data_IF_841885934544
#
_entry.id   IF_841885934544
#
_cell.length_a   1.000
_cell.length_b   1.000
_cell.length_c   1.000
_cell.angle_alpha   90.00
_cell.angle_beta   90.00
_cell.angle_gamma   90.00
#
_symmetry.space_group_name_H-M   'P 1'
#
loop_
_entity.id
_entity.type
_entity.pdbx_description
1 polymer ?
#
# COMPACT_ATOMS: atom_id res chain seq x y z
N UNK A 1 -36.55 -45.58 21.06
CA UNK A 1 -36.39 -46.02 19.71
C UNK A 1 -37.45 -44.91 18.80
N UNK A 2 -36.59 -44.10 18.15
CA UNK A 2 -34.73 -43.90 18.29
C UNK A 2 -34.51 -42.54 17.23
N UNK A 3 -33.36 -42.11 17.10
CA UNK A 3 -32.06 -41.23 16.59
C UNK A 3 -31.81 -40.02 17.02
N UNK A 4 -31.00 -39.59 17.73
CA UNK A 4 -30.02 -38.62 17.46
C UNK A 4 -29.73 -37.85 15.71
N UNK A 5 -29.74 -36.95 15.53
CA UNK A 5 -27.89 -36.69 15.02
C UNK A 5 -27.63 -35.34 15.16
N UNK A 6 -26.01 -35.70 15.91
CA UNK A 6 -25.28 -34.87 16.05
C UNK A 6 -24.68 -34.72 14.22
N UNK A 7 -25.35 -33.27 13.68
CA UNK A 7 -24.79 -32.57 12.79
C UNK A 7 -23.68 -31.72 13.40
N UNK A 8 -22.46 -32.55 13.59
CA UNK A 8 -21.02 -32.01 13.82
C UNK A 8 -20.55 -31.34 12.51
N UNK A 9 -20.68 -30.16 11.43
CA UNK A 9 -20.19 -29.77 10.72
C UNK A 9 -18.61 -29.53 11.18
N UNK A 10 -18.03 -30.36 11.58
CA UNK A 10 -16.03 -30.17 11.53
C UNK A 10 -15.97 -30.32 9.85
N UNK A 11 -16.57 -29.46 9.35
CA UNK A 11 -15.56 -28.30 8.14
C UNK A 11 -15.09 -27.17 8.56
N UNK A 12 -14.60 -26.79 9.46
CA UNK A 12 -13.31 -26.07 9.85
C UNK A 12 -12.64 -26.33 8.43
N UNK A 13 -12.98 -26.00 7.06
CA UNK A 13 -12.37 -25.55 5.89
C UNK A 13 -11.79 -24.12 6.58
N UNK A 14 -10.02 -24.23 6.50
CA UNK A 14 -9.49 -22.86 6.64
C UNK A 14 -9.81 -21.78 6.05
N UNK A 15 -11.22 -21.34 6.22
CA UNK A 15 -11.24 -20.13 6.10
C UNK A 15 -10.96 -19.12 7.25
N UNK A 16 -10.12 -18.74 7.21
CA UNK A 16 -9.31 -17.93 7.65
C UNK A 16 -10.07 -16.04 7.34
N UNK A 17 -10.96 -16.43 7.31
CA UNK A 17 -11.48 -14.81 7.44
C UNK A 17 -11.07 -13.89 8.18
N UNK A 18 -9.77 -13.64 7.36
CA UNK A 18 -8.97 -12.18 7.71
C UNK A 18 -9.85 -11.34 7.33
N UNK A 19 -10.40 -10.55 8.09
CA UNK A 19 -11.26 -9.33 7.66
C UNK A 19 -10.04 -8.26 7.43
N UNK A 20 -9.95 -7.61 6.14
CA UNK A 20 -8.78 -6.37 6.26
C UNK A 20 -9.19 -5.77 7.40
N UNK A 21 -8.16 -4.72 7.90
CA UNK A 21 -8.16 -3.63 9.22
C UNK A 21 -9.09 -2.71 8.69
N UNK A 22 -9.78 -2.44 9.47
CA UNK A 22 -11.43 -1.65 9.28
C UNK A 22 -11.21 -0.50 8.57
N UNK A 23 -9.72 0.09 8.70
CA UNK A 23 -9.35 1.48 7.82
C UNK A 23 -9.45 1.29 6.21
N UNK A 24 -9.52 -0.45 5.27
CA UNK A 24 -9.60 -0.38 4.29
C UNK A 24 -10.84 -0.40 3.87
N UNK A 25 -12.33 -0.35 3.95
CA UNK A 25 -13.20 0.06 2.97
C UNK A 25 -13.22 1.03 2.37
N UNK A 26 -13.72 1.12 1.00
CA UNK A 26 -13.79 1.80 0.28
C UNK A 26 -15.06 1.46 -0.81
N UNK A 27 -16.02 1.94 -1.33
CA UNK A 27 -16.78 2.13 -2.40
C UNK A 27 -15.89 1.94 -3.63
N UNK A 28 -16.84 1.32 -3.90
CA UNK A 28 -16.84 0.90 -5.76
C UNK A 28 -16.80 2.19 -6.91
N UNK A 29 -16.05 2.29 -7.90
CA UNK A 29 -16.00 3.65 -8.64
C UNK A 29 -16.20 3.18 -9.77
N UNK A 30 -16.97 3.89 -11.02
CA UNK A 30 -16.74 3.62 -11.98
C UNK A 30 -15.73 4.09 -12.68
N UNK A 31 -14.85 4.72 -12.15
CA UNK A 31 -13.46 4.36 -12.27
C UNK A 31 -12.35 4.34 -11.82
N UNK A 32 -11.55 3.26 -12.28
CA UNK A 32 -10.26 2.64 -11.45
C UNK A 32 -9.21 2.37 -12.45
N UNK A 33 -7.88 1.79 -11.63
CA UNK A 33 -6.78 1.26 -12.02
C UNK A 33 -6.42 0.09 -10.99
N UNK A 34 -6.35 -1.06 -11.92
CA UNK A 34 -5.82 -2.63 -11.35
C UNK A 34 -4.42 -2.62 -11.34
N UNK A 35 -3.56 -2.88 -10.35
CA UNK A 35 -2.32 -2.89 -9.90
C UNK A 35 -2.10 -4.02 -9.50
N UNK A 36 -1.38 -4.89 -11.16
CA UNK A 36 -0.85 -6.19 -10.46
C UNK A 36 0.48 -6.22 -10.28
N UNK A 37 0.89 -6.92 -8.94
CA UNK A 37 1.92 -7.10 -8.44
C UNK A 37 2.67 -7.93 -8.15
N UNK A 38 3.59 -8.11 -8.55
CA UNK A 38 4.24 -9.26 -9.16
C UNK A 38 5.09 -10.02 -7.82
N UNK A 39 6.06 -8.97 -7.26
CA UNK A 39 6.60 -9.53 -5.79
C UNK A 39 6.19 -8.31 -4.60
N UNK A 40 6.60 -8.80 -3.21
CA UNK A 40 6.08 -8.16 -2.01
C UNK A 40 6.85 -8.38 -1.13
N UNK A 41 7.61 -7.76 -0.35
CA UNK A 41 8.42 -8.33 0.74
C UNK A 41 8.32 -6.50 1.55
N UNK A 42 8.63 -6.91 2.93
CA UNK A 42 8.61 -6.33 4.11
C UNK A 42 9.97 -6.96 4.71
N UNK A 43 11.19 -5.55 4.75
CA UNK A 43 12.51 -6.18 4.90
C UNK A 43 13.14 -7.20 4.64
N UNK A 44 12.74 -7.48 3.00
CA UNK A 44 13.16 -8.37 2.24
C UNK A 44 12.69 -9.46 2.87
N UNK A 45 11.49 -9.77 3.51
CA UNK A 45 10.94 -11.10 3.12
C UNK A 45 9.52 -11.19 2.71
N UNK A 46 9.14 -12.25 2.16
CA UNK A 46 8.12 -12.53 1.41
C UNK A 46 6.58 -12.47 2.38
N UNK A 47 5.68 -11.51 1.46
CA UNK A 47 4.12 -11.73 2.10
C UNK A 47 3.95 -13.02 2.91
N UNK A 48 3.07 -13.29 3.60
CA UNK A 48 1.93 -14.11 3.87
C UNK A 48 0.59 -14.51 3.21
N UNK A 49 0.23 -15.32 2.69
CA UNK A 49 -1.24 -15.19 2.59
C UNK A 49 -2.17 -14.31 3.49
N UNK A 50 -2.02 -14.07 4.38
CA UNK A 50 -2.79 -13.91 5.32
C UNK A 50 -2.11 -12.13 5.35
N UNK A 51 -1.50 -11.41 4.82
CA UNK A 51 -1.20 -10.44 4.79
C UNK A 51 -1.48 -9.48 3.64
N UNK A 52 -2.29 -7.89 3.66
CA UNK A 52 -2.88 -6.90 3.07
C UNK A 52 -2.36 -6.16 2.27
N UNK A 53 -2.75 -5.69 0.68
CA UNK A 53 -2.24 -4.69 0.20
C UNK A 53 -3.32 -3.91 0.24
N UNK A 54 -3.54 -2.17 0.16
CA UNK A 54 -4.09 -1.53 -0.15
C UNK A 54 -3.73 -0.12 -0.74
N UNK A 55 -4.31 0.38 -1.47
CA UNK A 55 -4.35 1.89 -2.12
C UNK A 55 -4.43 2.89 -1.01
N UNK A 56 -4.37 4.24 -1.40
CA UNK A 56 -4.75 5.05 -0.81
C UNK A 56 -4.62 6.16 -1.71
N UNK A 57 -5.51 7.28 -1.67
CA UNK A 57 -5.07 9.02 -2.06
C UNK A 57 -5.06 9.66 -0.52
N UNK A 58 -3.95 10.16 -0.47
CA UNK A 58 -4.00 10.72 0.94
C UNK A 58 -3.96 9.63 2.29
N UNK A 59 -5.08 10.26 2.89
CA UNK A 59 -5.90 8.92 3.98
C UNK A 59 -6.74 8.37 3.45
N UNK A 60 -7.47 8.39 2.75
CA UNK A 60 -8.49 7.84 1.85
C UNK A 60 -8.34 6.45 1.44
N UNK A 61 -8.52 5.10 1.48
CA UNK A 61 -8.61 4.09 1.11
C UNK A 61 -9.18 3.91 0.20
N UNK A 62 -8.50 3.58 -1.05
CA UNK A 62 -9.13 3.68 -2.44
C UNK A 62 -9.31 2.27 -2.90
N UNK A 63 -8.92 1.25 -2.71
CA UNK A 63 -8.69 -0.12 -2.50
C UNK A 63 -7.67 -1.14 -1.67
N UNK A 64 -8.48 -2.09 -1.69
CA UNK A 64 -7.56 -3.25 -0.31
C UNK A 64 -8.03 -4.65 -1.12
N UNK A 65 -6.53 -5.28 -1.19
CA UNK A 65 -6.49 -6.95 -1.60
C UNK A 65 -5.57 -7.45 -0.42
N UNK A 66 -6.34 -8.78 -0.29
CA UNK A 66 -5.31 -9.74 0.19
C UNK A 66 -4.65 -10.44 -0.47
N UNK A 67 -3.08 -10.73 -0.03
CA UNK A 67 -2.01 -11.14 -0.89
C UNK A 67 -2.25 -12.70 -1.25
N UNK A 68 -2.13 -12.90 -2.55
CA UNK A 68 -2.50 -14.37 -3.24
C UNK A 68 -1.43 -14.86 -4.02
N UNK A 69 0.06 -14.05 -3.60
CA UNK A 69 0.66 -14.16 -4.47
C UNK A 69 1.19 -13.80 -5.80
N UNK A 70 2.14 -14.12 -6.54
CA UNK A 70 2.52 -12.85 -7.54
C UNK A 70 1.00 -12.79 -8.68
N UNK A 71 1.17 -11.51 -9.00
CA UNK A 71 -0.05 -10.97 -9.50
C UNK A 71 -1.44 -10.56 -9.06
N UNK A 72 -1.03 -10.72 -7.52
CA UNK A 72 -2.48 -10.11 -6.82
C UNK A 72 -2.91 -8.81 -7.52
N UNK A 73 -4.22 -8.42 -7.80
CA UNK A 73 -4.67 -7.65 -8.15
C UNK A 73 -4.96 -6.14 -7.18
N UNK A 74 -4.12 -5.25 -6.83
CA UNK A 74 -4.66 -4.39 -5.86
C UNK A 74 -5.77 -3.25 -6.71
N UNK A 75 -6.79 -2.75 -6.52
CA UNK A 75 -7.53 -2.12 -7.21
C UNK A 75 -7.38 -0.62 -6.25
N UNK A 76 -7.61 0.33 -7.28
CA UNK A 76 -7.49 1.82 -6.93
C UNK A 76 -8.34 2.27 -7.59
N UNK A 77 -9.76 3.16 -7.06
CA UNK A 77 -10.49 3.44 -7.27
C UNK A 77 -10.34 5.50 -7.46
N UNK A 78 -11.08 5.74 -8.29
CA UNK A 78 -11.29 7.00 -9.05
C UNK A 78 -12.23 7.83 -8.73
N UNK A 79 -11.90 9.06 -8.96
CA UNK A 79 -13.03 10.32 -8.19
C UNK A 79 -14.09 9.92 -9.87
N UNK A 80 -15.28 9.56 -9.55
CA UNK A 80 -16.19 9.46 -10.58
C UNK A 80 -17.56 10.17 -10.62
N UNK A 81 -17.05 11.73 -9.92
CA UNK A 81 -18.13 12.45 -9.90
C UNK A 81 -18.99 11.95 -8.97
N UNK A 82 -19.13 10.95 -8.07
CA UNK A 82 -20.16 10.96 -7.30
C UNK A 82 -19.80 11.05 -5.78
N UNK A 83 -20.98 10.90 -5.08
CA UNK A 83 -21.13 11.82 -3.29
C UNK A 83 -19.64 10.81 -2.88
N UNK A 84 -19.46 9.10 -3.24
CA UNK A 84 -18.93 8.12 -2.17
C UNK A 84 -17.70 8.25 -3.17
N UNK A 85 -17.08 8.86 -4.03
CA UNK A 85 -15.50 8.87 -4.35
C UNK A 85 -15.08 10.22 -4.25
N UNK A 86 -15.59 11.00 -3.53
CA UNK A 86 -14.96 12.05 -3.42
C UNK A 86 -13.55 11.68 -2.62
N UNK A 87 -12.49 12.70 -3.03
CA UNK A 87 -11.04 12.06 -2.37
C UNK A 87 -10.13 10.87 -3.01
N UNK A 88 -11.29 10.33 -4.07
CA UNK A 88 -9.97 8.99 -4.98
C UNK A 88 -9.51 9.86 -5.58
N UNK A 89 -8.72 8.92 -6.49
CA UNK A 89 -8.02 9.18 -7.52
C UNK A 89 -8.19 9.86 -8.77
N UNK A 90 -7.37 11.48 -8.63
CA UNK A 90 -8.09 11.81 -10.25
C UNK A 90 -6.60 11.28 -11.34
N UNK A 91 -7.02 11.17 -12.68
CA UNK A 91 -6.29 10.66 -13.65
C UNK A 91 -4.65 11.38 -13.55
N UNK A 92 -3.70 10.69 -13.31
CA UNK A 92 -2.27 10.80 -13.01
C UNK A 92 -1.87 11.34 -12.09
N UNK A 93 -2.73 11.43 -10.55
CA UNK A 93 -2.32 11.10 -9.21
C UNK A 93 -1.38 9.97 -8.42
N UNK A 94 -1.02 10.25 -7.81
CA UNK A 94 0.07 9.31 -6.99
C UNK A 94 -1.04 8.35 -6.25
N UNK A 95 -0.93 7.40 -6.02
CA UNK A 95 -0.82 6.35 -5.22
C UNK A 95 -0.13 6.30 -4.20
N UNK A 96 -0.49 6.31 -2.77
CA UNK A 96 0.53 5.98 -1.76
C UNK A 96 -0.13 4.16 -1.01
N UNK A 97 0.90 3.37 -1.35
CA UNK A 97 0.66 1.79 -1.08
C UNK A 97 0.98 1.58 0.38
N UNK A 98 -0.07 0.69 1.44
CA UNK A 98 0.13 0.57 2.48
C UNK A 98 0.58 -0.99 2.66
N UNK A 99 1.12 -1.69 3.38
CA UNK A 99 1.18 -3.44 3.51
C UNK A 99 0.22 -3.70 5.32
N UNK A 100 -0.19 -3.82 5.01
CA UNK A 100 -0.69 -4.76 6.64
C UNK A 100 -0.19 -6.39 6.86
N UNK A 101 0.42 -6.25 7.49
CA UNK A 101 1.46 -7.83 7.86
C UNK A 101 0.66 -8.03 9.04
N UNK A 102 -0.05 -9.26 8.93
CA UNK A 102 -0.87 -9.94 10.18
C UNK A 102 -0.25 -10.66 11.01
N UNK A 103 0.79 -10.82 11.04
CA UNK A 103 1.67 -11.30 11.82
C UNK A 103 1.98 -10.39 13.43
N UNK A 104 1.99 -9.40 12.76
CA UNK A 104 2.74 -8.69 13.47
C UNK A 104 1.19 -7.29 13.89
N UNK A 105 0.32 -7.22 13.03
CA UNK A 105 -1.05 -6.04 13.14
C UNK A 105 -0.06 -4.71 13.37
N UNK A 106 0.88 -4.62 12.33
CA UNK A 106 1.55 -3.33 11.54
C UNK A 106 1.37 -3.34 10.27
N UNK A 107 0.85 -1.53 9.84
CA UNK A 107 0.44 -1.01 8.63
C UNK A 107 2.25 -0.56 8.53
N UNK A 108 2.47 -1.03 6.98
CA UNK A 108 3.49 -0.41 6.93
C UNK A 108 3.54 0.26 5.50
N UNK A 109 4.04 1.54 5.53
CA UNK A 109 4.32 2.14 3.61
C UNK A 109 5.00 1.36 3.26
N UNK A 110 4.65 1.36 1.60
CA UNK A 110 5.35 -0.15 0.63
C UNK A 110 5.71 1.07 -0.35
N UNK A 111 6.90 0.71 -1.06
CA UNK A 111 7.50 1.99 -1.91
C UNK A 111 7.31 0.81 -3.35
N UNK A 112 6.85 0.92 -4.49
CA UNK A 112 6.60 0.95 -5.92
C UNK A 112 8.38 0.54 -6.53
N UNK A 113 8.90 -0.20 -6.91
CA UNK A 113 10.05 -0.25 -8.03
C UNK A 113 10.06 1.00 -8.85
N UNK A 114 9.42 1.52 -9.23
CA UNK A 114 9.31 2.33 -10.11
C UNK A 114 7.91 3.47 -10.03
N UNK A 115 8.05 5.01 -10.21
CA UNK A 115 7.08 5.58 -10.34
C UNK A 115 5.74 5.35 -11.05
N UNK A 116 5.10 5.15 -9.78
CA UNK A 116 3.45 4.77 -10.66
C UNK A 116 2.62 5.74 -10.19
N UNK A 117 1.66 5.83 -11.51
CA UNK A 117 0.63 6.82 -11.31
C UNK A 117 -0.77 6.03 -11.49
N UNK A 118 -1.59 6.97 -11.22
CA UNK A 118 -3.06 6.50 -11.44
C UNK A 118 -3.71 6.83 -12.53
N UNK A 119 -4.25 5.79 -13.31
CA UNK A 119 -4.71 5.67 -14.64
C UNK A 119 -5.52 6.93 -15.53
N UNK A 120 -5.31 6.79 -16.48
CA UNK A 120 -5.48 8.21 -17.62
C UNK A 120 -7.18 8.05 -18.74
N UNK A 121 -7.47 6.30 -17.99
CA UNK A 121 -8.95 5.22 -18.47
C UNK A 121 -9.70 5.14 -17.56
N UNK A 122 -10.68 5.19 -17.76
CA UNK A 122 -11.75 4.79 -17.08
C UNK A 122 -11.39 3.17 -16.32
N UNK A 123 -11.19 2.22 -16.83
CA UNK A 123 -10.61 1.47 -16.27
C UNK A 123 -8.86 0.66 -17.02
N UNK A 124 -8.01 1.07 -16.33
CA UNK A 124 -6.81 0.74 -16.55
C UNK A 124 -5.75 -0.38 -15.47
N UNK A 125 -5.14 -1.41 -16.48
CA UNK A 125 -4.03 -2.22 -15.52
C UNK A 125 -2.72 -1.89 -15.64
N UNK A 126 -2.20 -1.59 -14.58
CA UNK A 126 -0.87 -1.43 -14.60
C UNK A 126 0.00 -2.43 -13.38
N UNK A 127 1.20 -2.91 -14.23
CA UNK A 127 2.32 -4.05 -13.36
C UNK A 127 3.01 -3.31 -12.70
N UNK A 128 3.35 -4.05 -11.57
CA UNK A 128 3.80 -3.59 -10.53
C UNK A 128 5.06 -4.59 -10.40
N UNK A 129 6.56 -4.94 -10.35
CA UNK A 129 7.75 -5.69 -10.42
C UNK A 129 7.44 -6.18 -9.11
N UNK A 130 7.86 -4.59 -8.31
CA UNK A 130 8.30 -4.94 -6.97
C UNK A 130 7.60 -4.17 -6.00
N UNK A 131 7.14 -4.54 -4.89
CA UNK A 131 6.46 -3.48 -3.86
C UNK A 131 7.00 -3.68 -2.72
N UNK A 132 7.55 -2.83 -1.79
CA UNK A 132 8.70 -3.32 -0.41
C UNK A 132 8.82 -2.14 0.38
N UNK A 133 8.45 -2.71 1.81
CA UNK A 133 8.99 -2.01 2.89
C UNK A 133 10.24 -1.82 2.89
N UNK A 134 10.80 -0.79 3.27
CA UNK A 134 12.37 -0.82 3.59
C UNK A 134 12.46 0.10 4.47
N UNK A 135 13.56 0.15 5.52
CA UNK A 135 13.98 1.12 6.82
C UNK A 135 14.47 2.83 6.10
N UNK A 136 13.62 3.35 6.74
CA UNK A 136 13.97 4.84 5.97
C UNK A 136 15.51 5.23 6.60
N UNK A 137 16.07 6.49 6.55
CA UNK A 137 17.28 7.01 6.90
C UNK A 137 17.44 7.27 8.40
N UNK A 138 16.55 6.92 9.48
CA UNK A 138 15.98 6.80 11.06
C UNK A 138 15.98 5.26 11.31
N UNK A 139 16.21 4.40 10.53
CA UNK A 139 16.04 2.97 10.57
C UNK A 139 14.63 2.91 10.83
N UNK A 140 13.66 3.54 10.58
CA UNK A 140 12.52 3.15 10.93
C UNK A 140 12.01 2.17 9.71
N UNK A 141 11.31 1.48 10.12
CA UNK A 141 10.80 0.25 8.95
C UNK A 141 9.53 0.99 8.33
N UNK A 142 9.38 0.86 6.76
CA UNK A 142 8.25 1.96 6.56
C UNK A 142 8.66 3.41 6.86
N UNK A 143 9.18 3.50 6.93
CA UNK A 143 9.19 5.32 7.74
C UNK A 143 9.40 5.99 6.32
N UNK A 144 8.69 7.40 6.66
CA UNK A 144 8.70 8.29 5.60
C UNK A 144 10.75 9.20 5.63
N UNK A 145 11.20 9.15 6.29
CA UNK A 145 12.64 10.04 6.60
C UNK A 145 13.32 9.97 5.11
N UNK A 146 13.78 11.04 4.77
CA UNK A 146 14.89 10.65 3.56
C UNK A 146 15.81 11.74 3.57
N UNK A 147 16.97 11.55 3.31
CA UNK A 147 18.22 12.56 3.16
C UNK A 147 18.05 12.89 2.20
N UNK A 148 18.64 14.58 2.76
CA UNK A 148 18.90 15.43 2.01
C UNK A 148 20.14 15.59 1.38
N UNK A 149 20.38 16.64 0.74
CA UNK A 149 21.33 17.13 -0.31
C UNK A 149 22.81 16.79 0.18
N UNK A 150 22.63 17.29 1.99
CA UNK A 150 23.91 16.87 2.78
C UNK A 150 24.22 15.63 3.11
N UNK A 151 23.26 14.64 2.78
CA UNK A 151 23.51 13.35 3.48
C UNK A 151 22.88 13.26 4.89
N UNK A 152 22.19 14.74 5.40
CA UNK A 152 21.22 15.07 6.79
C UNK A 152 19.93 14.16 6.60
N UNK A 153 19.74 12.87 7.66
CA UNK A 153 18.32 12.52 7.64
C UNK A 153 17.17 13.67 7.93
N UNK A 154 16.20 13.79 7.17
CA UNK A 154 15.07 15.03 7.39
C UNK A 154 15.82 16.23 7.65
N UNK A 155 17.39 16.57 7.01
CA UNK A 155 17.96 17.61 6.83
C UNK A 155 17.23 18.45 6.23
N UNK A 156 17.25 20.05 5.95
CA UNK A 156 17.01 21.31 5.21
C UNK A 156 18.05 21.89 4.29
N UNK A 157 18.76 21.05 3.65
CA UNK A 157 20.18 21.39 3.06
C UNK A 157 21.51 22.35 4.11
N UNK A 158 21.00 23.29 4.90
CA UNK A 158 21.68 23.98 5.38
C UNK A 158 22.85 23.66 6.45
N UNK A 159 23.08 22.40 6.77
CA UNK A 159 24.07 21.71 7.11
C UNK A 159 25.26 21.90 6.02
N UNK A 160 24.95 21.90 4.74
CA UNK A 160 26.15 22.11 3.82
C UNK A 160 25.92 23.25 2.99
N UNK A 161 25.20 24.29 3.37
CA UNK A 161 25.51 25.79 2.45
C UNK A 161 26.45 26.73 2.73
N UNK A 162 27.27 26.36 3.25
CA UNK A 162 28.16 27.17 4.13
C UNK A 162 29.72 27.61 3.03
N UNK A 163 29.18 27.16 1.69
CA UNK A 163 29.98 27.41 0.72
C UNK A 163 29.68 28.38 -0.33
N UNK A 164 30.32 29.74 0.42
CA UNK A 164 29.46 30.85 -0.34
C UNK A 164 29.49 32.67 0.35
N UNK A 165 29.60 32.39 1.92
CA UNK A 165 29.98 33.46 2.22
C UNK A 165 31.22 34.14 3.20
N UNK A 166 31.84 33.83 2.59
CA UNK A 166 33.54 34.18 3.63
C UNK A 166 34.35 34.62 2.89
N UNK A 167 34.44 34.73 1.37
CA UNK A 167 35.39 35.65 0.45
C UNK A 167 35.12 36.62 -0.24
N UNK A 168 34.25 37.76 0.69
CA UNK A 168 34.56 38.95 0.35
C UNK A 168 35.01 39.43 1.48
N UNK A 169 36.12 40.29 1.69
CA UNK A 169 37.42 40.95 2.13
C UNK A 169 38.26 41.93 1.20
#
# INVERSE_FOLDING_TARGET
MPYQIYLILILTCCISNTSPPKDFEFNQSTIQTFYFIKEVEIDGLKLSEKDWIASFNGDVCTGTRQWAGPFTDVPAMGDDGSKYTKGYHMPGSKPIFKIYDYSTDKLFLANPDTNILFGNSPAQIININKLSVTKDCLGVLGGSARVDSCNVCNGNSSSCDKINSQNQY
#
